data_IF_189320338745
#
_entry.id   IF_189320338745
#
_cell.length_a   1.000
_cell.length_b   1.000
_cell.length_c   1.000
_cell.angle_alpha   90.00
_cell.angle_beta   90.00
_cell.angle_gamma   90.00
#
_symmetry.space_group_name_H-M   'P 1'
#
loop_
_entity.id
_entity.type
_entity.pdbx_description
1 polymer ?
#
# COMPACT_ATOMS: atom_id res chain seq x y z
N UNK A 1 -14.90 6.93 -19.50
CA UNK A 1 -13.91 6.53 -19.36
C UNK A 1 -13.58 7.34 -17.51
N UNK A 2 -13.18 8.21 -17.41
CA UNK A 2 -13.01 9.10 -16.09
C UNK A 2 -14.40 9.15 -15.25
N UNK A 3 -15.21 9.34 -15.29
CA UNK A 3 -16.42 8.88 -14.62
C UNK A 3 -16.37 7.36 -13.80
N UNK A 4 -15.71 6.23 -14.47
CA UNK A 4 -15.65 5.27 -14.05
C UNK A 4 -14.72 4.71 -13.08
N UNK A 5 -13.57 5.30 -13.46
CA UNK A 5 -12.71 5.36 -12.43
C UNK A 5 -12.64 6.28 -11.27
N UNK A 6 -13.33 7.10 -11.39
CA UNK A 6 -13.34 7.93 -10.19
C UNK A 6 -14.26 7.36 -9.45
N UNK A 7 -15.21 6.74 -9.98
CA UNK A 7 -16.25 6.18 -9.35
C UNK A 7 -15.66 4.64 -7.85
N UNK A 8 -14.57 4.16 -8.64
CA UNK A 8 -13.68 2.98 -8.26
C UNK A 8 -12.82 3.81 -7.44
N UNK A 9 -12.54 4.72 -7.74
CA UNK A 9 -11.10 5.26 -6.77
C UNK A 9 -11.70 6.26 -5.75
N UNK A 10 -13.18 6.89 -5.57
CA UNK A 10 -13.68 7.57 -4.30
C UNK A 10 -14.73 6.80 -3.52
N UNK A 11 -14.57 5.16 -4.28
CA UNK A 11 -15.64 4.82 -3.66
C UNK A 11 -17.46 4.50 -3.47
N UNK A 12 -17.73 5.52 -4.65
CA UNK A 12 -19.18 5.99 -4.57
C UNK A 12 -19.09 7.03 -6.13
N UNK A 13 -20.69 6.78 -6.54
CA UNK A 13 -21.34 7.90 -7.27
C UNK A 13 -21.25 9.31 -6.64
N UNK A 14 -21.23 9.11 -5.26
CA UNK A 14 -21.89 10.57 -4.75
C UNK A 14 -20.45 10.94 -4.88
N UNK A 15 -19.02 10.57 -4.00
CA UNK A 15 -18.14 11.05 -3.94
C UNK A 15 -17.27 11.93 -5.50
N UNK A 16 -17.62 10.68 -6.60
CA UNK A 16 -17.15 11.05 -7.61
C UNK A 16 -17.61 12.27 -8.37
N UNK A 17 -19.11 12.15 -8.15
CA UNK A 17 -20.11 13.29 -8.60
C UNK A 17 -19.12 14.71 -8.24
N UNK A 18 -19.26 14.59 -6.85
CA UNK A 18 -18.06 16.17 -6.43
C UNK A 18 -16.91 16.54 -6.54
N UNK A 19 -15.94 15.44 -7.03
CA UNK A 19 -14.87 15.12 -8.01
C UNK A 19 -14.60 16.07 -9.31
N UNK A 20 -15.52 15.17 -9.28
CA UNK A 20 -15.80 15.39 -11.45
C UNK A 20 -16.73 16.87 -11.85
N UNK A 21 -17.04 17.52 -10.56
CA UNK A 21 -18.17 18.41 -10.84
C UNK A 21 -19.04 18.18 -11.47
N UNK A 22 -19.93 16.78 -11.21
CA UNK A 22 -20.99 16.53 -12.27
C UNK A 22 -21.73 16.13 -11.43
N UNK A 23 -23.24 16.28 -11.75
CA UNK A 23 -24.37 15.14 -10.99
C UNK A 23 -24.23 13.96 -10.87
N UNK A 24 -24.61 13.49 -9.83
CA UNK A 24 -24.52 11.89 -9.52
C UNK A 24 -24.78 11.47 -11.09
N UNK A 25 -26.44 11.75 -11.55
CA UNK A 25 -27.03 11.27 -12.42
C UNK A 25 -26.03 11.36 -13.61
N UNK A 26 -25.21 12.76 -14.25
CA UNK A 26 -24.48 12.49 -15.07
C UNK A 26 -23.52 11.06 -14.71
N UNK A 27 -22.67 11.07 -13.13
CA UNK A 27 -21.45 10.17 -13.76
C UNK A 27 -22.09 8.74 -13.91
N UNK A 28 -23.88 8.69 -13.55
CA UNK A 28 -24.22 6.88 -13.77
C UNK A 28 -24.82 6.74 -15.27
N UNK A 29 -25.12 7.94 -15.88
CA UNK A 29 -25.22 7.79 -17.14
C UNK A 29 -24.35 7.63 -18.07
N UNK A 30 -22.70 8.55 -17.94
CA UNK A 30 -21.55 8.20 -18.19
C UNK A 30 -20.98 6.50 -18.81
N UNK A 31 -21.43 6.17 -17.51
CA UNK A 31 -21.07 4.94 -17.13
C UNK A 31 -22.12 3.41 -17.57
N UNK A 32 -23.03 3.84 -17.74
CA UNK A 32 -24.22 2.69 -18.20
C UNK A 32 -23.74 3.19 -20.06
N UNK A 33 -23.52 4.84 -20.66
CA UNK A 33 -23.36 4.99 -21.87
C UNK A 33 -22.05 4.20 -22.54
N UNK A 34 -21.13 3.53 -21.62
CA UNK A 34 -19.85 3.08 -21.67
C UNK A 34 -19.69 1.56 -21.68
N UNK A 35 -21.02 1.25 -20.61
CA UNK A 35 -21.27 -0.46 -20.49
C UNK A 35 -22.16 -0.63 -22.00
N UNK A 36 -23.21 0.50 -22.37
CA UNK A 36 -23.97 -0.13 -23.48
C UNK A 36 -22.70 -0.19 -24.75
N UNK A 37 -22.05 0.94 -25.14
CA UNK A 37 -21.03 0.83 -26.09
C UNK A 37 -20.24 -0.46 -26.27
N UNK A 38 -20.00 -0.79 -24.55
CA UNK A 38 -18.52 -2.09 -25.00
C UNK A 38 -19.30 -3.56 -24.96
N UNK A 39 -21.28 -3.00 -24.95
CA UNK A 39 -22.04 -3.92 -24.82
C UNK A 39 -22.05 -5.73 -23.10
N UNK A 40 -21.01 -4.96 -22.65
CA UNK A 40 -20.93 -5.50 -21.26
C UNK A 40 -21.10 -5.02 -20.48
N UNK A 41 -22.03 -5.20 -18.64
CA UNK A 41 -21.59 -4.58 -17.69
C UNK A 41 -20.22 -4.69 -16.72
N UNK A 42 -20.20 -3.56 -16.61
CA UNK A 42 -18.47 -3.03 -15.57
C UNK A 42 -18.67 -3.30 -14.07
N UNK A 43 -19.83 -2.56 -14.16
CA UNK A 43 -20.25 -2.99 -12.55
C UNK A 43 -21.62 -3.70 -12.29
N UNK A 44 -21.54 -4.35 -11.08
CA UNK A 44 -22.44 -5.53 -10.46
C UNK A 44 -23.56 -4.42 -9.86
N UNK A 45 -24.65 -4.23 -10.33
CA UNK A 45 -26.30 -3.87 -9.81
C UNK A 45 -26.58 -4.16 -8.74
N UNK A 46 -25.57 -4.14 -7.67
CA UNK A 46 -26.62 -4.48 -6.22
C UNK A 46 -26.34 -3.03 -5.42
N UNK A 47 -27.72 -2.43 -5.55
CA UNK A 47 -27.93 -1.12 -4.68
C UNK A 47 -27.92 -1.31 -3.00
N UNK A 48 -27.75 -2.48 -2.51
CA UNK A 48 -27.53 -2.97 -0.96
C UNK A 48 -25.62 -3.08 -0.81
N UNK A 49 -25.25 -3.13 -2.10
CA UNK A 49 -23.48 -3.10 -1.44
C UNK A 49 -22.35 -2.53 -2.18
N UNK A 50 -21.50 -2.74 -1.35
CA UNK A 50 -20.30 -1.36 -2.31
C UNK A 50 -19.87 -1.93 -3.81
N UNK A 51 -19.72 -0.71 -4.23
CA UNK A 51 -19.20 -0.95 -5.99
C UNK A 51 -18.76 -1.86 -6.19
N UNK A 52 -18.71 -2.89 -6.99
CA UNK A 52 -18.06 -4.03 -7.03
C UNK A 52 -18.35 -4.45 -8.88
N UNK A 53 -16.78 -4.99 -9.22
CA UNK A 53 -16.63 -5.36 -10.48
C UNK A 53 -17.05 -6.17 -11.39
N UNK A 54 -18.02 -6.88 -12.07
CA UNK A 54 -17.84 -7.95 -12.82
C UNK A 54 -16.00 -8.92 -13.31
N UNK A 55 -16.23 -10.17 -13.52
CA UNK A 55 -15.36 -10.35 -14.13
C UNK A 55 -14.81 -9.52 -15.41
N UNK A 56 -15.55 -9.37 -16.20
CA UNK A 56 -15.50 -8.46 -17.54
C UNK A 56 -14.66 -7.11 -17.17
N UNK A 57 -15.45 -6.68 -16.03
CA UNK A 57 -15.17 -5.25 -15.26
C UNK A 57 -13.76 -5.11 -14.90
N UNK A 58 -13.29 -6.06 -14.28
CA UNK A 58 -11.35 -6.16 -14.10
C UNK A 58 -10.78 -6.20 -15.15
N UNK A 59 -11.40 -7.21 -15.95
CA UNK A 59 -10.44 -6.99 -16.77
C UNK A 59 -10.48 -5.73 -17.64
N UNK A 60 -11.40 -4.98 -18.05
CA UNK A 60 -11.70 -3.64 -18.58
C UNK A 60 -10.94 -2.74 -18.22
N UNK A 61 -11.53 -2.22 -16.75
CA UNK A 61 -10.99 -1.64 -15.80
C UNK A 61 -9.11 -0.83 -15.73
N UNK A 62 -8.21 -2.52 -16.39
CA UNK A 62 -7.01 -2.71 -16.22
C UNK A 62 -6.36 -1.88 -17.64
N UNK A 63 -7.56 -2.15 -18.52
CA UNK A 63 -6.80 -1.33 -20.01
C UNK A 63 -7.40 -0.01 -20.19
N UNK A 64 -8.60 0.39 -19.60
CA UNK A 64 -9.17 1.55 -19.22
C UNK A 64 -7.97 2.56 -18.33
N UNK A 65 -7.47 1.98 -17.51
CA UNK A 65 -6.46 3.19 -16.41
C UNK A 65 -5.15 2.98 -17.46
N UNK A 66 -5.08 2.01 -18.25
CA UNK A 66 -3.64 2.20 -19.22
C UNK A 66 -3.76 3.54 -20.28
N UNK A 67 -5.41 3.24 -20.79
CA UNK A 67 -5.84 4.05 -21.83
C UNK A 67 -5.67 5.62 -20.94
N UNK A 68 -6.29 5.73 -19.77
CA UNK A 68 -6.18 7.05 -19.21
C UNK A 68 -4.94 7.92 -18.76
N UNK A 69 -3.74 6.61 -18.54
CA UNK A 69 -2.58 7.04 -18.84
C UNK A 69 -1.69 7.87 -19.62
N UNK A 70 -1.94 7.09 -21.03
CA UNK A 70 -1.38 7.45 -22.25
C UNK A 70 -1.85 8.82 -22.15
N UNK A 71 -3.12 8.55 -22.10
CA UNK A 71 -4.09 10.07 -22.24
C UNK A 71 -3.49 11.01 -21.53
N UNK A 72 -2.98 11.07 -20.55
CA UNK A 72 -2.45 11.95 -19.25
C UNK A 72 -0.70 12.31 -19.79
N UNK A 73 0.01 11.31 -20.26
CA UNK A 73 1.28 11.52 -20.78
C UNK A 73 0.81 12.34 -21.94
N UNK A 74 0.55 12.01 -22.80
CA UNK A 74 -0.05 12.99 -24.06
C UNK A 74 -0.46 14.42 -23.35
N UNK A 75 -0.91 14.95 -22.03
CA UNK A 75 -1.29 16.12 -21.75
C UNK A 75 0.19 16.13 -20.97
N UNK A 76 0.56 15.80 -20.90
CA UNK A 76 1.93 16.00 -19.95
C UNK A 76 3.26 16.78 -21.02
N UNK A 77 2.96 15.68 -22.48
CA UNK A 77 4.17 16.15 -23.27
C UNK A 77 3.88 17.59 -24.10
N UNK A 78 2.39 17.63 -24.03
CA UNK A 78 1.85 19.18 -24.73
C UNK A 78 2.22 20.40 -23.58
N UNK A 79 1.81 20.06 -21.82
CA UNK A 79 2.85 20.95 -21.12
C UNK A 79 3.85 21.39 -21.38
N UNK A 80 4.87 20.30 -21.31
CA UNK A 80 6.47 20.11 -21.68
C UNK A 80 6.43 21.13 -22.84
N UNK A 81 5.75 20.95 -23.57
CA UNK A 81 6.25 21.98 -24.98
C UNK A 81 5.80 23.53 -24.16
N UNK A 82 5.00 23.77 -23.60
CA UNK A 82 4.57 24.86 -22.77
C UNK A 82 5.28 25.69 -21.92
N UNK A 83 6.41 25.10 -21.24
CA UNK A 83 7.54 25.74 -20.24
C UNK A 83 7.26 25.12 -18.92
N UNK A 84 8.30 24.37 -18.79
CA UNK A 84 8.62 24.00 -17.24
C UNK A 84 7.28 23.37 -16.38
N UNK A 85 6.99 22.32 -16.61
CA UNK A 85 5.95 21.28 -16.00
C UNK A 85 6.37 21.06 -14.82
N UNK A 86 5.81 21.27 -14.01
CA UNK A 86 6.02 20.12 -12.73
C UNK A 86 5.47 18.75 -12.30
N UNK A 87 6.53 17.80 -12.91
CA UNK A 87 6.32 16.40 -13.26
C UNK A 87 5.60 15.97 -11.52
N UNK A 88 4.89 15.25 -11.32
CA UNK A 88 4.15 14.51 -10.38
C UNK A 88 5.21 13.12 -10.17
N UNK A 89 5.97 12.75 -9.32
CA UNK A 89 6.24 11.23 -8.97
C UNK A 89 4.75 10.53 -7.68
N UNK A 90 3.84 9.75 -7.57
CA UNK A 90 2.91 9.14 -6.83
C UNK A 90 3.89 8.13 -6.61
N UNK A 91 4.55 7.92 -5.32
CA UNK A 91 5.26 7.15 -4.52
C UNK A 91 4.77 5.93 -3.57
N UNK A 92 4.21 4.85 -4.01
CA UNK A 92 3.58 3.94 -2.78
C UNK A 92 4.52 3.51 -1.43
N UNK A 93 4.29 4.02 -0.54
CA UNK A 93 5.38 3.40 0.96
C UNK A 93 4.72 2.90 1.66
N UNK A 94 5.05 2.29 2.65
CA UNK A 94 4.46 1.38 3.85
C UNK A 94 5.28 2.30 5.06
N UNK A 95 4.04 2.76 6.23
CA UNK A 95 4.71 3.44 7.12
C UNK A 95 6.08 3.46 8.11
N UNK A 96 7.06 2.31 8.05
CA UNK A 96 8.09 2.70 7.94
C UNK A 96 8.82 3.26 7.51
N UNK A 97 8.57 3.09 5.49
CA UNK A 97 9.43 3.79 4.51
C UNK A 97 9.15 5.53 5.15
N UNK A 98 7.74 5.42 4.66
CA UNK A 98 7.15 7.04 5.00
C UNK A 98 7.67 7.50 6.38
N UNK A 99 8.18 6.97 7.27
CA UNK A 99 8.39 7.57 8.64
C UNK A 99 10.15 7.84 8.31
N UNK A 100 10.88 6.55 7.88
CA UNK A 100 12.60 7.09 8.31
C UNK A 100 13.21 7.36 6.77
N UNK A 101 13.06 6.81 5.26
CA UNK A 101 13.36 6.60 4.38
C UNK A 101 12.50 8.05 3.92
N UNK A 102 11.21 8.13 3.21
CA UNK A 102 10.53 9.34 2.24
C UNK A 102 10.77 10.63 2.63
N UNK A 103 11.32 11.27 4.11
CA UNK A 103 11.02 12.19 4.17
C UNK A 103 12.81 12.73 3.49
N UNK A 104 13.94 12.13 3.62
CA UNK A 104 15.35 11.92 3.38
C UNK A 104 15.13 11.80 1.45
N UNK A 105 13.99 11.27 1.26
CA UNK A 105 14.16 11.51 -0.44
C UNK A 105 13.01 12.60 -0.74
N UNK A 106 12.44 13.08 -0.20
CA UNK A 106 11.55 14.12 -0.61
C UNK A 106 12.77 15.39 -0.49
N UNK A 107 13.00 15.70 0.38
CA UNK A 107 13.85 16.55 0.45
C UNK A 107 15.18 16.65 -0.49
N UNK A 108 15.56 15.45 -0.51
CA UNK A 108 16.76 15.58 -2.02
C UNK A 108 16.13 15.89 -3.37
N UNK A 109 15.12 15.42 -3.50
CA UNK A 109 14.08 15.79 -4.67
C UNK A 109 13.80 17.27 -5.05
N UNK A 110 13.11 18.00 -3.83
CA UNK A 110 13.29 19.35 -3.96
C UNK A 110 14.46 19.99 -3.78
N UNK A 111 15.74 19.50 -3.47
CA UNK A 111 17.05 20.48 -4.04
C UNK A 111 17.33 20.38 -5.01
N UNK A 112 17.08 18.85 -5.79
CA UNK A 112 17.92 18.66 -7.18
C UNK A 112 17.30 18.49 -8.05
N UNK A 113 15.88 18.26 -8.21
CA UNK A 113 14.68 17.94 -9.40
C UNK A 113 13.26 19.03 -8.33
N UNK A 114 13.16 20.34 -8.60
CA UNK A 114 12.84 21.08 -7.86
C UNK A 114 11.40 21.21 -9.17
N UNK A 115 11.22 20.31 -10.22
CA UNK A 115 10.32 20.67 -11.05
C UNK A 115 9.51 19.03 -10.89
N UNK A 116 9.91 17.74 -10.05
CA UNK A 116 9.39 16.77 -9.83
C UNK A 116 8.89 17.25 -8.40
N UNK A 117 7.10 16.88 -8.28
CA UNK A 117 6.43 17.00 -7.02
C UNK A 117 6.35 15.08 -6.64
N UNK A 118 6.95 15.17 -5.76
CA UNK A 118 6.71 13.55 -4.75
C UNK A 118 5.25 13.74 -3.75
N UNK A 119 4.08 12.72 -4.56
CA UNK A 119 2.82 12.38 -3.69
C UNK A 119 2.94 11.04 -3.57
N UNK A 120 2.95 10.95 -1.98
CA UNK A 120 3.10 9.75 -0.79
C UNK A 120 1.69 9.28 -1.11
N UNK A 121 1.61 8.00 -1.16
CA UNK A 121 0.48 7.05 -0.97
C UNK A 121 0.95 5.62 0.02
N UNK A 122 0.38 6.44 1.35
CA UNK A 122 0.80 5.30 2.65
C UNK A 122 -0.32 4.61 2.84
N UNK A 123 0.42 3.31 2.24
CA UNK A 123 -0.44 1.73 2.26
C UNK A 123 0.18 0.45 2.74
N UNK A 124 -0.37 -0.54 3.08
CA UNK A 124 0.21 -1.68 3.37
C UNK A 124 0.76 -2.22 1.82
N UNK A 125 1.49 -3.26 2.22
CA UNK A 125 2.61 -3.96 0.80
C UNK A 125 1.49 -4.41 -0.27
N UNK A 126 0.25 -4.74 0.37
CA UNK A 126 -0.96 -5.54 -0.78
C UNK A 126 -1.47 -4.74 -1.62
N UNK A 127 -1.70 -3.01 -1.13
CA UNK A 127 -2.26 -1.90 -1.60
C UNK A 127 -1.28 -1.56 -2.61
N UNK A 128 0.02 -1.42 -2.17
CA UNK A 128 0.91 -0.75 -2.88
C UNK A 128 1.15 -1.44 -3.97
N UNK A 129 1.15 -2.98 -4.03
CA UNK A 129 1.33 -3.72 -5.09
C UNK A 129 0.19 -3.67 -5.92
N UNK A 130 -1.09 -3.60 -5.66
CA UNK A 130 -2.12 -3.31 -6.25
C UNK A 130 -2.21 -2.41 -7.03
N UNK A 131 -1.85 -0.93 -6.00
CA UNK A 131 -2.01 0.56 -7.00
C UNK A 131 -0.62 0.15 -8.26
N UNK A 132 0.51 -0.22 -7.88
CA UNK A 132 1.33 -0.29 -9.08
C UNK A 132 0.44 -1.19 -9.91
N UNK A 133 0.46 -2.32 -10.04
CA UNK A 133 -0.59 -3.32 -11.10
C UNK A 133 -1.62 -1.70 -11.74
N UNK A 134 -2.33 -1.77 -10.92
CA UNK A 134 -3.35 -0.68 -11.82
C UNK A 134 -2.72 0.72 -11.88
N UNK A 135 -1.82 0.49 -11.86
CA UNK A 135 -1.22 2.16 -11.98
C UNK A 135 -1.96 3.47 -12.13
N UNK A 136 -1.86 3.44 -10.30
CA UNK A 136 -2.73 4.86 -9.86
C UNK A 136 -1.54 5.48 -9.01
N UNK A 137 -0.55 4.45 -9.34
CA UNK A 137 0.95 5.21 -8.70
C UNK A 137 2.11 4.72 -9.60
N UNK A 138 2.92 5.53 -9.68
CA UNK A 138 4.11 5.72 -10.18
C UNK A 138 5.28 4.58 -9.96
N UNK A 139 5.63 4.34 -8.50
CA UNK A 139 6.85 3.93 -8.33
C UNK A 139 6.05 3.43 -6.44
N UNK A 140 7.07 2.17 -5.74
CA UNK A 140 6.56 2.11 -4.52
C UNK A 140 7.70 1.21 -3.97
N UNK A 141 7.38 1.35 -2.69
CA UNK A 141 8.67 0.68 -1.52
C UNK A 141 7.60 -1.07 -1.56
N UNK A 142 8.72 -2.34 -1.67
CA UNK A 142 7.66 -3.32 -1.64
C UNK A 142 8.82 -4.24 -0.96
N UNK A 143 8.23 -5.39 -0.07
CA UNK A 143 9.05 -5.95 0.97
C UNK A 143 9.83 -7.01 0.61
N UNK A 144 9.28 -7.01 -1.22
CA UNK A 144 9.92 -8.29 -2.05
C UNK A 144 9.41 -8.42 -4.19
N UNK A 145 10.41 -8.58 -4.41
CA UNK A 145 10.19 -8.26 -5.66
C UNK A 145 8.46 -8.56 -6.04
N UNK A 146 8.12 -7.92 -7.60
CA UNK A 146 7.12 -8.37 -7.79
C UNK A 146 7.04 -8.88 -9.00
N UNK A 147 6.55 -9.88 -9.20
CA UNK A 147 6.34 -10.81 -10.56
C UNK A 147 6.24 -9.58 -11.94
N UNK A 148 6.68 -9.62 -13.01
CA UNK A 148 6.36 -9.01 -13.83
C UNK A 148 6.52 -7.43 -13.63
N UNK A 149 7.66 -6.73 -12.73
CA UNK A 149 7.51 -5.52 -12.34
C UNK A 149 9.36 -5.20 -12.64
N UNK A 150 9.58 -4.20 -12.40
CA UNK A 150 11.20 -4.06 -12.25
C UNK A 150 11.53 -3.74 -10.97
N UNK A 151 12.53 -4.04 -10.59
CA UNK A 151 12.84 -4.44 -8.91
C UNK A 151 14.32 -3.64 -8.58
N UNK A 152 14.19 -3.14 -7.98
CA UNK A 152 15.57 -3.16 -7.29
C UNK A 152 15.84 -2.90 -5.98
N UNK A 153 16.47 -3.86 -5.18
CA UNK A 153 16.94 -3.81 -4.10
C UNK A 153 17.37 -2.82 -3.18
N UNK A 154 16.87 -1.85 -2.59
CA UNK A 154 17.74 -0.89 -1.81
C UNK A 154 18.01 -0.96 -0.19
N UNK A 155 17.56 -1.37 0.14
CA UNK A 155 17.66 -1.52 1.73
C UNK A 155 17.68 -3.32 2.40
N UNK A 156 18.30 -4.06 3.41
CA UNK A 156 18.10 -5.08 3.74
C UNK A 156 17.60 -4.66 5.27
N UNK A 157 16.58 -4.74 5.75
CA UNK A 157 16.29 -5.08 6.80
C UNK A 157 16.40 -6.67 8.16
N UNK A 158 16.30 -6.48 9.30
CA UNK A 158 16.28 -7.28 10.09
C UNK A 158 15.03 -7.48 10.82
N UNK A 159 14.45 -8.38 11.39
CA UNK A 159 13.70 -8.47 12.41
C UNK A 159 13.93 -8.47 13.85
N UNK A 160 13.63 -7.50 14.57
CA UNK A 160 14.25 -7.53 15.96
C UNK A 160 13.31 -7.53 17.07
N UNK A 161 14.08 -8.89 18.17
CA UNK A 161 12.64 -8.51 18.80
C UNK A 161 12.76 -7.87 20.07
N UNK A 162 11.33 -7.19 19.94
CA UNK A 162 11.03 -6.16 21.13
C UNK A 162 10.54 -6.86 22.65
N UNK A 163 10.90 -6.63 23.57
CA UNK A 163 10.63 -6.92 25.06
C UNK A 163 10.37 -5.85 25.35
N UNK A 164 9.90 -5.96 27.11
CA UNK A 164 9.45 -5.51 27.79
C UNK A 164 10.90 -5.09 28.69
N UNK A 165 11.67 -4.21 29.42
CA UNK A 165 12.56 -3.64 29.90
C UNK A 165 13.11 -4.66 31.04
N UNK A 166 12.42 -5.28 31.63
CA UNK A 166 12.53 -6.42 32.46
C UNK A 166 12.79 -7.68 32.04
N UNK A 167 12.51 -7.78 30.92
CA UNK A 167 12.59 -9.50 30.58
C UNK A 167 13.67 -9.83 30.69
N UNK A 168 13.46 -11.17 30.96
CA UNK A 168 14.68 -12.30 30.94
C UNK A 168 15.64 -12.19 30.00
N UNK A 169 15.40 -12.26 28.64
CA UNK A 169 15.90 -12.40 27.57
C UNK A 169 16.31 -11.20 27.01
N UNK A 170 15.43 -9.68 27.74
CA UNK A 170 16.90 -8.60 27.60
C UNK A 170 18.00 -8.23 27.40
N UNK A 171 18.86 -9.30 27.96
CA UNK A 171 20.14 -9.50 28.74
C UNK A 171 20.67 -9.88 27.35
N UNK A 172 20.20 -10.77 26.23
CA UNK A 172 20.86 -11.19 25.60
C UNK A 172 21.36 -10.41 24.25
N UNK A 173 22.48 -10.38 23.70
CA UNK A 173 22.60 -9.74 22.26
C UNK A 173 22.04 -10.07 21.28
N UNK A 174 22.04 -11.38 21.02
CA UNK A 174 20.91 -11.76 20.01
C UNK A 174 19.79 -13.13 20.97
N UNK A 175 18.81 -13.24 20.16
CA UNK A 175 17.72 -14.11 20.52
C UNK A 175 17.55 -14.80 19.49
N UNK A 176 17.57 -16.64 19.22
CA UNK A 176 16.99 -17.33 18.63
C UNK A 176 15.14 -17.64 18.38
N UNK A 177 15.01 -18.37 17.54
CA UNK A 177 13.36 -18.63 17.42
C UNK A 177 13.28 -19.69 18.68
N UNK A 178 14.19 -20.00 18.83
CA UNK A 178 13.80 -21.00 19.83
C UNK A 178 13.82 -21.08 21.54
N UNK A 179 14.54 -19.68 22.07
CA UNK A 179 14.43 -19.20 22.73
C UNK A 179 13.13 -18.27 23.30
N UNK A 180 12.31 -18.28 21.76
CA UNK A 180 11.11 -17.73 21.91
C UNK A 180 10.08 -18.57 22.45
N UNK A 181 10.08 -20.04 21.84
CA UNK A 181 8.88 -20.76 22.66
C UNK A 181 8.55 -20.92 24.02
N UNK A 182 7.05 -20.52 24.10
CA UNK A 182 5.99 -20.22 24.91
C UNK A 182 6.05 -18.97 25.17
N UNK A 183 6.95 -17.99 24.82
CA UNK A 183 6.85 -16.44 24.76
C UNK A 183 5.21 -15.85 24.52
N UNK A 184 4.47 -14.99 25.19
CA UNK A 184 3.20 -14.35 24.57
C UNK A 184 3.66 -13.81 23.67
N UNK A 185 3.02 -13.74 22.09
CA UNK A 185 3.80 -13.32 20.67
C UNK A 185 2.76 -12.42 20.50
N UNK A 186 2.88 -11.12 20.18
CA UNK A 186 1.96 -10.18 20.25
C UNK A 186 2.79 -9.81 18.55
N UNK A 187 1.60 -10.24 17.26
CA UNK A 187 1.46 -9.57 15.87
C UNK A 187 0.97 -8.95 15.55
N UNK A 188 1.53 -8.19 14.85
CA UNK A 188 1.00 -7.52 13.37
C UNK A 188 0.36 -7.49 12.17
N UNK A 189 -0.84 -7.76 12.08
CA UNK A 189 -1.71 -8.49 11.08
C UNK A 189 -1.45 -7.81 9.82
N UNK A 190 -1.62 -8.54 8.73
CA UNK A 190 -1.32 -8.12 7.04
C UNK A 190 -0.10 -7.60 6.96
N UNK A 191 1.02 -7.37 7.75
CA UNK A 191 2.33 -6.89 7.72
C UNK A 191 3.64 -7.88 7.36
N UNK A 192 3.57 -8.54 8.72
CA UNK A 192 5.02 -9.49 7.86
C UNK A 192 4.82 -10.93 9.16
N UNK A 193 3.67 -11.04 9.68
CA UNK A 193 3.30 -12.06 9.96
C UNK A 193 3.47 -13.11 8.95
N UNK A 194 3.25 -13.69 8.15
CA UNK A 194 3.82 -14.57 7.04
C UNK A 194 5.41 -14.83 7.36
N UNK A 195 6.17 -13.50 7.17
CA UNK A 195 7.63 -14.24 7.53
C UNK A 195 7.77 -14.28 8.73
N UNK A 196 7.07 -13.93 9.74
CA UNK A 196 7.51 -14.07 11.48
C UNK A 196 7.27 -15.75 11.51
N UNK A 197 5.65 -16.19 11.11
CA UNK A 197 5.33 -17.59 11.13
C UNK A 197 6.21 -18.53 10.41
N UNK A 198 6.88 -18.09 8.93
CA UNK A 198 7.79 -18.77 7.86
C UNK A 198 8.73 -19.00 9.46
N UNK A 199 9.47 -18.07 9.90
CA UNK A 199 10.63 -18.71 11.08
C UNK A 199 10.51 -19.54 12.16
N UNK A 200 9.51 -19.19 12.50
CA UNK A 200 8.75 -20.30 13.37
C UNK A 200 8.49 -21.69 12.71
N UNK A 201 8.32 -21.61 11.69
CA UNK A 201 8.00 -23.24 11.05
C UNK A 201 9.42 -23.64 10.99
N UNK A 202 10.07 -23.28 10.38
CA UNK A 202 11.29 -23.82 9.95
C UNK A 202 11.98 -24.29 10.60
N UNK A 203 11.48 -23.78 12.35
CA UNK A 203 12.10 -24.46 13.54
C UNK A 203 11.00 -25.60 13.86
N UNK A 204 10.02 -25.44 13.57
CA UNK A 204 9.12 -26.47 14.13
C UNK A 204 8.10 -26.01 15.28
N UNK A 205 8.46 -24.72 15.48
CA UNK A 205 7.68 -24.18 16.82
C UNK A 205 6.26 -23.76 16.53
N UNK A 206 5.67 -23.92 17.36
CA UNK A 206 4.40 -23.36 17.31
C UNK A 206 4.20 -21.91 18.18
N UNK A 207 4.47 -20.95 17.37
CA UNK A 207 4.17 -19.68 18.33
C UNK A 207 2.90 -19.64 19.01
N UNK A 208 2.85 -19.09 20.73
CA UNK A 208 1.92 -18.69 21.01
C UNK A 208 1.34 -17.17 21.09
N UNK A 209 0.63 -17.30 20.04
CA UNK A 209 -0.07 -15.61 20.04
C UNK A 209 -1.06 -15.10 20.70
N UNK A 210 -0.49 -14.48 21.37
CA UNK A 210 -2.00 -13.29 22.26
C UNK A 210 -2.08 -12.68 21.80
N UNK A 211 -2.01 -11.77 21.27
CA UNK A 211 -2.45 -10.31 20.88
C UNK A 211 -2.19 -10.47 19.34
N UNK A 212 -3.30 -9.62 18.36
CA UNK A 212 -3.32 -9.34 17.14
C UNK A 212 -3.62 -7.83 16.53
N UNK A 213 -2.81 -6.85 16.31
CA UNK A 213 -3.05 -5.63 15.77
C UNK A 213 -2.83 -5.38 14.44
N UNK A 214 -3.14 -4.66 13.99
CA UNK A 214 -2.95 -3.83 12.54
C UNK A 214 -1.45 -2.94 12.39
N UNK A 215 -1.23 -2.32 13.80
CA UNK A 215 -0.24 -1.00 13.98
C UNK A 215 0.58 -1.66 14.69
N UNK A 216 2.13 -1.58 14.66
CA UNK A 216 3.09 -2.05 15.49
C UNK A 216 3.01 -1.06 16.72
N UNK A 217 2.94 0.13 16.37
CA UNK A 217 2.77 1.45 17.83
C UNK A 217 2.33 0.77 19.20
N UNK A 218 0.81 0.07 18.38
CA UNK A 218 -0.44 -0.47 19.54
C UNK A 218 0.75 -1.99 19.93
N UNK A 219 1.29 -2.71 19.31
CA UNK A 219 1.98 -4.02 20.03
C UNK A 219 3.15 -3.35 20.91
N UNK A 220 4.02 -2.10 20.24
CA UNK A 220 5.47 -1.36 20.78
C UNK A 220 4.09 -1.41 22.61
N UNK A 221 2.95 -0.84 22.53
CA UNK A 221 2.35 0.05 23.96
C UNK A 221 1.83 -1.28 25.00
N UNK A 222 1.71 -2.39 23.80
CA UNK A 222 1.24 -3.53 25.01
C UNK A 222 2.89 -4.24 25.72
N UNK A 223 4.31 -4.03 24.48
CA UNK A 223 4.79 -4.57 25.03
C UNK A 223 5.94 -3.96 26.28
N UNK A 224 5.18 -2.44 26.40
CA UNK A 224 5.82 -1.81 27.17
C UNK A 224 4.80 -1.86 28.63
N UNK A 225 3.53 -2.91 28.72
CA UNK A 225 3.13 -3.35 29.49
C UNK A 225 3.47 -4.41 30.08
N UNK A 226 4.54 -5.16 29.73
CA UNK A 226 4.89 -6.62 29.78
C UNK A 226 3.80 -7.38 29.72
N UNK A 227 3.01 -7.19 28.28
CA UNK A 227 1.56 -7.93 28.12
C UNK A 227 2.28 -9.22 26.87
N UNK A 228 3.29 -9.29 26.42
CA UNK A 228 4.02 -10.24 25.40
C UNK A 228 5.38 -9.31 25.21
N UNK A 229 5.65 -9.94 23.95
CA UNK A 229 6.96 -10.03 22.97
C UNK A 229 6.79 -9.66 21.61
N UNK A 230 7.33 -8.96 20.75
CA UNK A 230 6.89 -8.86 18.80
C UNK A 230 8.34 -9.33 18.54
N UNK A 231 8.11 -10.23 17.57
CA UNK A 231 8.97 -9.50 16.35
C UNK A 231 8.89 -8.28 15.32
N UNK A 232 9.50 -7.14 15.11
CA UNK A 232 9.50 -6.28 14.35
C UNK A 232 10.37 -6.30 13.48
N UNK A 233 10.19 -5.72 12.01
CA UNK A 233 11.56 -5.17 11.58
C UNK A 233 12.53 -3.88 12.14
N UNK A 234 13.98 -3.72 11.86
CA UNK A 234 14.12 -2.84 12.81
C UNK A 234 14.21 -0.97 12.14
N UNK A 235 13.60 -1.34 10.78
CA UNK A 235 13.12 0.25 10.42
C UNK A 235 11.77 0.42 11.13
N UNK A 236 10.78 -0.34 11.58
CA UNK A 236 9.74 0.37 12.44
C UNK A 236 10.38 1.16 13.92
N UNK A 237 11.30 0.65 14.42
CA UNK A 237 11.98 1.20 15.38
C UNK A 237 12.49 2.33 15.55
N UNK A 238 12.81 2.51 14.19
CA UNK A 238 13.43 4.39 14.27
C UNK A 238 12.65 5.41 14.24
#
# INVERSE_FOLDING_TARGET
INSLLAVLDYGGFTEASKRLFMTQSAVSQAIASLEQELGVNILLRDRRKAIQLTTAGHRIVQHLRAINREVNAVKEIAEQEKQNPQRTLRLGCFPSVCACILPVVIRYFEIHHPNIKIIPFEENSTAIIDSLQNESIDAGFVHFPVSGMYSVPIYQDKFTVVLPPDHALAKNSTITVEELMGEPLIISKGRYELSIMALFKEKNITPQIKYEFNHPDTAISFIRQGLGIALLPELTLK
#
